data_IF_668994278712
#
_entry.id   IF_668994278712
#
_cell.length_a   1.000
_cell.length_b   1.000
_cell.length_c   1.000
_cell.angle_alpha   90.00
_cell.angle_beta   90.00
_cell.angle_gamma   90.00
#
_symmetry.space_group_name_H-M   'P 1'
#
loop_
_entity.id
_entity.type
_entity.pdbx_description
1 polymer ?
#
# COMPACT_ATOMS: atom_id res chain seq x y z
N UNK A 1 1.62 -10.00 15.11
CA UNK A 1 3.12 -8.88 14.52
C UNK A 1 3.60 -8.89 13.04
N UNK A 2 4.36 -10.00 12.72
CA UNK A 2 4.99 -9.90 10.75
C UNK A 2 4.30 -9.57 10.22
N UNK A 3 2.72 -10.13 9.93
CA UNK A 3 1.89 -9.89 9.28
C UNK A 3 1.42 -8.39 8.72
N UNK A 4 1.49 -7.54 10.32
CA UNK A 4 1.47 -6.16 10.13
C UNK A 4 2.32 -4.99 9.07
N UNK A 5 3.70 -5.94 9.72
CA UNK A 5 4.88 -5.06 8.73
C UNK A 5 4.64 -5.36 7.49
N UNK A 6 5.05 -6.65 7.34
CA UNK A 6 4.61 -7.13 5.40
C UNK A 6 3.30 -6.52 5.30
N UNK A 7 2.09 -6.03 5.71
CA UNK A 7 1.07 -5.09 5.11
C UNK A 7 1.50 -4.18 4.42
N UNK A 8 2.62 -3.39 5.24
CA UNK A 8 2.73 -1.80 5.03
C UNK A 8 4.40 -2.45 3.94
N UNK A 9 5.05 -3.24 3.36
CA UNK A 9 5.83 -3.62 2.62
C UNK A 9 4.94 -3.62 1.49
N UNK A 10 3.97 -5.01 1.23
CA UNK A 10 3.60 -5.00 0.45
C UNK A 10 2.15 -4.13 -0.21
N UNK A 11 1.89 -3.68 0.31
CA UNK A 11 0.88 -2.57 0.24
C UNK A 11 1.31 -1.14 -0.61
N UNK A 12 2.84 -1.14 -0.01
CA UNK A 12 3.64 -0.21 -0.85
C UNK A 12 3.72 -0.21 -2.12
N UNK A 13 3.61 -1.02 -2.63
CA UNK A 13 3.94 -1.75 -4.31
C UNK A 13 2.64 -1.10 -5.26
N UNK A 14 1.26 -0.87 -4.67
CA UNK A 14 0.04 -0.21 -4.92
C UNK A 14 0.62 1.52 -4.85
N UNK A 15 0.94 2.00 -4.38
CA UNK A 15 1.57 3.39 -3.81
C UNK A 15 2.54 3.41 -5.36
N UNK A 16 3.79 2.59 -5.72
CA UNK A 16 4.26 2.64 -6.89
C UNK A 16 4.07 2.47 -8.03
N UNK A 17 2.64 1.70 -8.11
CA UNK A 17 1.98 1.98 -9.47
C UNK A 17 1.47 3.05 -9.90
N UNK A 18 1.67 4.17 -8.91
CA UNK A 18 0.61 5.56 -8.66
C UNK A 18 1.88 6.33 -9.16
N UNK A 19 3.35 5.83 -8.73
CA UNK A 19 4.52 6.66 -8.85
C UNK A 19 5.55 6.14 -9.82
N UNK A 20 5.32 4.82 -10.39
CA UNK A 20 5.82 4.81 -11.81
C UNK A 20 5.70 5.53 -12.82
N UNK A 21 4.11 6.09 -13.38
CA UNK A 21 3.82 6.39 -14.77
C UNK A 21 4.54 8.67 -14.40
N UNK A 22 4.82 8.56 -13.15
CA UNK A 22 5.34 10.06 -12.73
C UNK A 22 7.00 9.91 -12.95
N UNK A 23 7.28 9.33 -12.13
CA UNK A 23 8.91 9.13 -12.46
C UNK A 23 9.21 8.43 -13.79
N UNK A 24 8.26 7.92 -14.95
CA UNK A 24 8.66 8.13 -16.29
C UNK A 24 8.40 9.33 -16.81
N UNK A 25 7.39 10.35 -16.78
CA UNK A 25 7.35 11.76 -17.31
C UNK A 25 8.08 12.50 -16.50
N UNK A 26 8.49 12.42 -15.59
CA UNK A 26 9.48 13.38 -14.97
C UNK A 26 11.27 13.11 -15.21
N UNK A 27 11.55 11.98 -15.31
CA UNK A 27 12.55 11.27 -14.95
C UNK A 27 13.49 10.59 -16.25
N UNK A 28 11.91 10.02 -17.34
CA UNK A 28 12.21 9.01 -17.58
C UNK A 28 13.05 7.62 -17.19
N UNK A 29 13.11 7.41 -16.26
CA UNK A 29 12.90 6.47 -15.68
C UNK A 29 11.42 4.94 -15.94
N UNK A 30 12.52 4.16 -16.23
CA UNK A 30 11.38 2.68 -16.58
C UNK A 30 11.85 1.84 -15.61
N UNK A 31 10.94 0.85 -15.40
CA UNK A 31 11.22 -0.38 -14.99
C UNK A 31 12.71 -0.95 -15.09
N UNK A 32 13.13 -1.21 -16.00
CA UNK A 32 13.86 -1.56 -16.35
C UNK A 32 15.55 -0.54 -16.29
N UNK A 33 15.20 1.17 -16.38
CA UNK A 33 16.09 1.75 -15.90
C UNK A 33 15.83 2.44 -14.74
N UNK A 34 16.15 2.18 -13.57
CA UNK A 34 16.24 2.74 -12.34
C UNK A 34 15.03 3.00 -11.75
N UNK A 35 13.66 2.28 -11.94
CA UNK A 35 12.24 2.27 -11.46
C UNK A 35 12.22 0.86 -10.78
N UNK A 36 12.85 -0.08 -11.15
CA UNK A 36 11.68 -1.60 -11.01
C UNK A 36 11.09 -1.78 -9.46
N UNK A 37 12.30 -1.03 -8.80
CA UNK A 37 11.26 -1.02 -6.93
C UNK A 37 9.43 -0.48 -6.85
N UNK A 38 9.56 0.42 -8.33
CA UNK A 38 7.95 1.22 -7.96
C UNK A 38 7.04 0.53 -8.78
N UNK A 39 8.03 -0.62 -9.98
CA UNK A 39 7.18 -1.15 -10.61
C UNK A 39 6.37 -2.25 -9.71
N UNK A 40 7.12 -3.11 -8.66
CA UNK A 40 6.14 -3.78 -7.92
C UNK A 40 5.75 -5.05 -8.94
N UNK A 41 4.84 -5.74 -8.85
CA UNK A 41 4.63 -7.00 -9.89
C UNK A 41 4.18 -6.52 -10.91
N UNK A 42 3.81 -5.41 -11.62
CA UNK A 42 3.04 -4.97 -13.13
C UNK A 42 2.11 -4.85 -12.71
N UNK A 43 1.20 -5.38 -13.54
CA UNK A 43 0.02 -5.31 -13.91
C UNK A 43 -1.16 -6.56 -12.54
N UNK A 44 -0.24 -6.99 -12.01
CA UNK A 44 -0.20 -8.75 -11.29
C UNK A 44 -0.17 -7.78 -9.67
N UNK A 45 0.53 -6.23 -9.69
CA UNK A 45 0.78 -5.89 -8.21
C UNK A 45 -0.84 -5.68 -7.10
N UNK A 46 -2.39 -5.69 -8.27
CA UNK A 46 -3.70 -6.02 -7.81
C UNK A 46 -3.88 -7.08 -7.33
N UNK A 47 -3.58 -7.75 -8.39
CA UNK A 47 -4.12 -9.41 -7.65
C UNK A 47 -3.06 -9.63 -6.40
N UNK A 48 -1.93 -9.71 -6.55
CA UNK A 48 -0.99 -10.00 -5.37
C UNK A 48 -1.14 -9.46 -3.83
N UNK A 49 -1.56 -8.31 -4.09
CA UNK A 49 -2.08 -7.16 -2.92
C UNK A 49 -3.57 -7.77 -2.49
N UNK A 50 -4.20 -8.33 -3.37
CA UNK A 50 -5.71 -9.39 -2.74
C UNK A 50 -5.66 -10.49 -2.22
N UNK A 51 -4.54 -11.26 -2.41
CA UNK A 51 -4.26 -12.37 -2.04
C UNK A 51 -3.28 -12.47 -0.63
N UNK A 52 -2.06 -11.82 -0.86
CA UNK A 52 -2.10 -11.26 0.82
C UNK A 52 -2.38 -10.86 1.75
N UNK A 53 -4.26 -9.81 1.21
CA UNK A 53 -4.75 -9.24 2.24
C UNK A 53 -5.45 -10.78 2.83
N UNK A 54 -5.66 -11.51 2.01
CA UNK A 54 -6.78 -12.84 2.43
C UNK A 54 -5.71 -13.79 2.95
N UNK A 55 -4.48 -14.00 2.88
CA UNK A 55 -3.56 -14.74 3.83
C UNK A 55 -3.71 -13.77 5.35
N UNK A 56 -3.17 -12.42 5.48
CA UNK A 56 -3.47 -11.96 6.45
C UNK A 56 -4.50 -11.94 7.23
N UNK A 57 -5.65 -12.00 6.81
CA UNK A 57 -7.23 -12.24 7.50
C UNK A 57 -6.93 -13.51 8.07
N UNK A 58 -6.51 -14.57 7.45
CA UNK A 58 -6.75 -15.82 7.80
C UNK A 58 -5.33 -16.12 8.69
N UNK A 59 -4.86 -15.12 8.84
CA UNK A 59 -3.21 -15.96 9.85
C UNK A 59 -3.25 -14.85 11.17
N UNK A 60 -4.09 -13.42 11.29
CA UNK A 60 -3.96 -12.73 12.24
C UNK A 60 -5.02 -11.78 11.92
N UNK A 61 -6.14 -12.10 11.65
CA UNK A 61 -7.53 -11.57 11.61
C UNK A 61 -8.33 -12.60 12.61
N UNK A 62 -7.96 -13.29 13.07
CA UNK A 62 -8.64 -15.00 13.49
C UNK A 62 -9.25 -14.16 15.26
N UNK A 63 -8.59 -13.26 15.65
CA UNK A 63 -9.06 -13.09 17.00
C UNK A 63 -8.21 -11.71 17.33
N UNK A 64 -9.08 -10.84 18.31
CA UNK A 64 -8.74 -9.75 18.58
C UNK A 64 -7.04 -9.37 19.34
N UNK A 65 -6.51 -10.70 20.02
CA UNK A 65 -4.96 -10.15 20.08
C UNK A 65 -3.95 -10.11 19.14
N UNK A 66 -4.25 -10.80 17.65
CA UNK A 66 -2.82 -11.07 16.44
C UNK A 66 -3.37 -10.04 15.45
N UNK A 67 -5.45 -9.72 15.66
CA UNK A 67 -4.82 -8.45 15.42
C UNK A 67 -4.49 -7.17 15.79
N UNK A 68 -4.45 -7.05 16.86
CA UNK A 68 -4.14 -5.54 17.21
C UNK A 68 -2.46 -5.72 17.21
N UNK A 69 -1.47 -7.17 17.83
CA UNK A 69 -0.54 -7.54 17.54
C UNK A 69 0.24 -7.47 16.06
N UNK A 70 -0.74 -6.94 15.11
CA UNK A 70 -0.31 -7.08 13.55
C UNK A 70 -0.57 -5.53 13.53
N UNK A 71 -1.66 -4.61 14.09
CA UNK A 71 -1.64 -3.34 13.66
C UNK A 71 -0.58 -2.38 14.66
N UNK A 72 -0.12 -2.69 15.66
CA UNK A 72 0.80 -2.82 16.15
C UNK A 72 2.00 -2.50 15.70
N UNK A 73 2.71 -3.62 15.20
CA UNK A 73 3.76 -3.77 13.90
C UNK A 73 3.65 -3.34 12.69
N UNK A 74 2.53 -2.68 11.76
CA UNK A 74 2.13 -2.36 10.82
C UNK A 74 2.42 -0.49 11.24
N UNK A 75 1.98 -0.08 12.45
CA UNK A 75 2.06 1.32 12.74
C UNK A 75 3.66 1.10 13.20
N UNK A 76 4.43 0.74 13.74
CA UNK A 76 6.28 0.87 14.00
C UNK A 76 6.49 0.79 12.95
N UNK A 77 5.97 -0.02 11.83
CA UNK A 77 6.72 -0.29 10.47
C UNK A 77 6.97 1.24 9.65
N UNK A 78 5.76 1.82 10.16
CA UNK A 78 4.85 3.26 9.64
C UNK A 78 6.09 4.18 9.95
N UNK A 79 6.34 4.21 11.16
CA UNK A 79 7.12 5.34 12.07
C UNK A 79 8.63 4.83 11.45
N UNK A 80 9.32 3.72 11.43
CA UNK A 80 10.60 3.38 11.07
C UNK A 80 10.77 3.86 9.74
N UNK A 81 9.94 3.66 8.87
CA UNK A 81 9.63 4.22 7.54
C UNK A 81 9.78 6.02 7.56
N UNK A 82 9.22 6.32 8.03
CA UNK A 82 9.21 8.09 8.64
C UNK A 82 10.00 8.94 8.98
N UNK A 83 10.80 7.81 9.90
CA UNK A 83 11.89 8.27 10.46
C UNK A 83 13.14 8.03 9.70
N UNK A 84 13.13 7.03 8.83
CA UNK A 84 15.09 6.69 7.55
C UNK A 84 14.42 7.72 7.07
N UNK A 85 13.65 8.27 6.40
CA UNK A 85 13.29 8.54 4.73
C UNK A 85 13.28 10.51 5.70
N UNK A 86 13.05 10.66 6.70
CA UNK A 86 13.19 12.33 7.39
C UNK A 86 14.50 12.79 6.83
N UNK A 87 15.57 12.28 6.91
CA UNK A 87 16.85 12.99 6.67
C UNK A 87 16.76 13.65 4.85
N UNK A 88 16.29 12.48 4.22
CA UNK A 88 15.72 13.15 2.93
C UNK A 88 15.07 14.39 2.34
N UNK A 89 14.07 14.24 3.13
CA UNK A 89 13.47 15.32 3.30
C UNK A 89 13.93 17.14 3.61
N UNK A 90 14.66 16.91 4.53
CA UNK A 90 15.35 18.14 5.19
C UNK A 90 16.49 18.74 3.92
N UNK A 91 16.62 17.84 3.66
CA UNK A 91 18.01 18.49 2.12
C UNK A 91 17.03 18.55 0.90
N UNK A 92 15.96 18.95 0.31
CA UNK A 92 15.33 19.23 -0.60
C UNK A 92 14.67 20.55 -0.49
N UNK A 93 15.23 20.85 -1.73
CA UNK A 93 14.84 22.53 -1.61
C UNK A 93 12.95 22.63 -1.71
N UNK A 94 12.72 23.56 -1.32
CA UNK A 94 11.21 23.44 -0.93
C UNK A 94 10.72 23.12 -2.39
N UNK A 95 10.52 22.19 -2.51
CA UNK A 95 9.53 22.10 -4.18
C UNK A 95 7.86 21.49 -3.91
N UNK A 96 7.52 22.68 -4.39
CA UNK A 96 6.03 23.09 -4.60
C UNK A 96 5.29 21.61 -4.63
N UNK A 97 4.92 21.51 -3.38
CA UNK A 97 3.69 19.94 -3.42
C UNK A 97 2.53 20.41 -4.74
N UNK A 98 2.72 19.55 -5.83
CA UNK A 98 2.15 19.11 -6.65
C UNK A 98 0.94 19.33 -6.47
N UNK A 99 0.17 20.69 -6.46
CA UNK A 99 -1.21 20.96 -6.49
C UNK A 99 -2.16 19.72 -6.92
N UNK A 100 -3.00 19.07 -5.93
CA UNK A 100 -4.10 18.12 -6.70
C UNK A 100 -3.76 16.99 -6.87
N UNK A 101 -3.51 15.95 -6.55
CA UNK A 101 -4.13 14.46 -7.05
C UNK A 101 -5.25 14.91 -7.19
N UNK A 102 -5.70 14.01 -8.23
CA UNK A 102 -7.14 13.96 -9.08
C UNK A 102 -7.82 13.07 -7.98
N UNK A 103 -9.33 13.37 -7.24
CA UNK A 103 -9.79 12.73 -6.34
C UNK A 103 -10.05 11.32 -7.56
N UNK A 104 -9.65 10.29 -6.41
CA UNK A 104 -9.88 9.21 -7.41
C UNK A 104 -11.16 8.86 -6.50
N UNK A 105 -12.56 8.05 -6.97
CA UNK A 105 -13.31 7.89 -6.13
C UNK A 105 -13.04 6.53 -6.07
N UNK A 106 -13.68 6.20 -5.20
CA UNK A 106 -13.77 4.30 -4.98
C UNK A 106 -15.00 4.07 -5.35
N UNK A 107 -15.11 3.16 -6.50
CA UNK A 107 -16.72 2.34 -6.28
C UNK A 107 -16.64 1.73 -5.43
N UNK A 108 -17.48 2.06 -3.97
CA UNK A 108 -17.97 0.65 -2.91
C UNK A 108 -18.64 -0.13 -3.95
N UNK A 109 -18.70 -1.50 -4.44
CA UNK A 109 -19.27 -2.38 -4.53
C UNK A 109 -19.77 -2.92 -3.22
N UNK A 110 -20.78 -2.63 -2.70
CA UNK A 110 -21.70 -2.99 -1.47
C UNK A 110 -22.03 -4.40 -1.88
N UNK A 111 -21.49 -5.44 -1.63
CA UNK A 111 -22.10 -6.76 -2.43
C UNK A 111 -23.82 -7.07 -0.94
N UNK A 112 -24.72 -6.77 -1.19
CA UNK A 112 -25.73 -7.17 -0.25
C UNK A 112 -26.61 -8.28 -0.50
N UNK A 113 -26.02 -9.16 0.14
CA UNK A 113 -26.45 -10.78 0.66
C UNK A 113 -27.58 -10.91 1.31
N UNK A 114 -29.02 -10.97 0.47
CA UNK A 114 -30.48 -10.98 0.95
C UNK A 114 -30.43 -12.37 1.69
N UNK A 115 -30.32 -12.93 2.64
CA UNK A 115 -30.70 -14.06 3.18
C UNK A 115 -32.10 -13.95 3.69
N UNK A 116 -33.03 -15.03 2.67
CA UNK A 116 -34.01 -15.26 3.18
C UNK A 116 -34.27 -16.54 4.25
N UNK A 117 -35.18 -15.65 5.00
CA UNK A 117 -35.72 -16.63 6.49
C UNK A 117 -36.71 -17.27 5.38
N UNK A 118 -37.07 -18.94 6.14
CA UNK A 118 -37.84 -19.99 5.47
C UNK A 118 -38.57 -19.78 6.88
N UNK A 119 -40.30 -19.96 6.87
CA UNK A 119 -41.00 -20.21 8.06
C UNK A 119 -40.74 -21.80 8.35
#
# INVERSE_FOLDING_TARGET
AAFGSLYVLEGSALGGQVLTPMLLARHGLTPERGAAYFHGFGERTGAMWREFRQLADAQAGANETDRDAACHAAVQTFQALIETFASVGAGAPDLPVAATAPSMSFVSTAAATSVATPQ
#
